data_IF_646678440449
#
_entry.id   IF_646678440449
#
_cell.length_a   1.000
_cell.length_b   1.000
_cell.length_c   1.000
_cell.angle_alpha   90.00
_cell.angle_beta   90.00
_cell.angle_gamma   90.00
#
_symmetry.space_group_name_H-M   'P 1'
#
loop_
_entity.id
_entity.type
_entity.pdbx_description
1 polymer ?
#
# COMPACT_ATOMS: atom_id res chain seq x y z
N UNK A 1 12.94 15.49 11.11
CA UNK A 1 11.84 14.60 10.48
C UNK A 1 13.08 13.82 9.20
N UNK A 2 12.38 12.45 9.43
CA UNK A 2 13.13 11.44 9.17
C UNK A 2 12.29 10.74 7.89
N UNK A 3 12.54 11.34 5.88
CA UNK A 3 11.73 11.22 5.44
C UNK A 3 11.76 9.58 4.82
N UNK A 4 10.83 9.04 4.98
CA UNK A 4 10.55 7.14 5.15
C UNK A 4 10.52 6.09 3.69
N UNK A 5 11.14 5.61 2.87
CA UNK A 5 10.72 4.63 1.95
C UNK A 5 9.57 4.11 1.94
N UNK A 6 8.92 4.96 0.81
CA UNK A 6 7.31 4.53 0.54
C UNK A 6 7.12 4.03 -0.66
N UNK A 7 6.33 2.53 -0.94
CA UNK A 7 6.01 2.01 -1.80
C UNK A 7 4.26 2.64 -2.02
N UNK A 8 4.10 3.01 -2.98
CA UNK A 8 2.81 3.50 -3.59
C UNK A 8 1.87 2.46 -4.34
N UNK A 9 0.76 1.95 -3.53
CA UNK A 9 -0.30 0.66 -3.80
C UNK A 9 -1.45 1.34 -4.27
N UNK A 10 -1.80 1.93 -5.55
CA UNK A 10 -3.03 2.06 -6.16
C UNK A 10 -3.57 1.00 -7.48
N UNK A 11 -5.08 1.75 -7.61
CA UNK A 11 -5.28 1.38 -9.19
C UNK A 11 -4.57 2.19 -10.27
N UNK A 12 -4.05 1.10 -11.81
CA UNK A 12 -3.83 1.90 -12.62
C UNK A 12 -5.04 2.90 -13.25
N UNK A 13 -5.92 2.70 -13.03
CA UNK A 13 -6.84 3.99 -13.88
C UNK A 13 -7.16 5.56 -13.35
N UNK A 14 -6.40 5.07 -11.80
CA UNK A 14 -6.30 6.51 -11.15
C UNK A 14 -4.79 6.83 -11.09
N UNK A 15 -3.71 6.24 -12.14
CA UNK A 15 -2.50 7.19 -12.06
C UNK A 15 -2.15 8.32 -11.95
N UNK A 16 -2.96 9.14 -12.84
CA UNK A 16 -2.88 11.06 -13.18
C UNK A 16 -3.27 11.12 -11.31
N UNK A 17 -4.09 10.79 -10.74
CA UNK A 17 -4.08 11.77 -9.52
C UNK A 17 -3.45 11.12 -8.26
N UNK A 18 -2.84 10.11 -8.65
CA UNK A 18 -1.57 9.34 -8.07
C UNK A 18 -0.21 10.10 -8.50
N UNK A 19 -0.08 10.66 -9.02
CA UNK A 19 1.05 11.05 -9.56
C UNK A 19 0.53 12.88 -8.85
N UNK A 20 -0.56 13.59 -9.02
CA UNK A 20 -0.60 14.75 -8.52
C UNK A 20 -0.57 14.18 -7.20
N UNK A 21 -0.92 13.61 -6.38
CA UNK A 21 -0.49 13.08 -5.07
C UNK A 21 1.02 13.18 -4.65
N UNK A 22 1.72 12.30 -5.22
CA UNK A 22 3.51 12.23 -5.35
C UNK A 22 3.92 13.53 -5.74
N UNK A 23 3.19 14.29 -6.49
CA UNK A 23 4.47 15.81 -6.97
C UNK A 23 3.95 16.87 -6.41
N UNK A 24 2.59 16.54 -5.10
CA UNK A 24 2.23 17.83 -4.24
C UNK A 24 2.83 17.47 -3.12
N UNK A 25 2.88 16.25 -2.68
CA UNK A 25 3.94 15.50 -0.97
C UNK A 25 5.40 15.24 -1.27
N UNK A 26 5.96 15.89 -2.91
CA UNK A 26 7.47 15.56 -2.97
C UNK A 26 8.37 16.27 -1.64
N UNK A 27 8.91 15.29 -1.59
CA UNK A 27 10.35 15.57 -0.39
C UNK A 27 9.60 15.24 1.50
N UNK A 28 7.87 14.49 1.38
CA UNK A 28 7.48 14.18 2.41
C UNK A 28 7.96 12.53 3.15
N UNK A 29 8.03 11.74 1.38
CA UNK A 29 8.21 10.55 1.91
C UNK A 29 9.60 9.78 0.64
N UNK A 30 9.99 9.56 0.60
CA UNK A 30 11.25 8.52 -0.45
C UNK A 30 10.38 7.31 -1.46
N UNK A 31 10.11 7.69 -2.43
CA UNK A 31 9.01 6.82 -3.15
C UNK A 31 9.91 5.75 -3.74
N UNK A 32 9.24 4.26 -3.92
CA UNK A 32 10.00 3.19 -4.14
C UNK A 32 8.90 2.35 -4.96
N UNK A 33 9.83 1.48 -5.85
CA UNK A 33 8.51 0.79 -6.66
C UNK A 33 9.07 1.80 -8.14
N UNK A 34 9.65 0.59 -9.47
CA UNK A 34 9.72 0.98 -10.73
C UNK A 34 7.96 1.16 -11.08
N UNK A 35 7.81 1.63 -12.39
CA UNK A 35 6.32 1.74 -13.02
C UNK A 35 5.90 -0.35 -13.24
N UNK A 36 5.32 -0.77 -12.57
CA UNK A 36 4.87 -1.86 -13.46
C UNK A 36 4.56 -2.04 -14.55
N UNK A 37 5.92 -3.04 -15.22
CA UNK A 37 5.36 -3.36 -16.31
C UNK A 37 3.98 -3.53 -16.80
N UNK A 38 3.66 -3.63 -17.66
CA UNK A 38 2.06 -4.35 -17.71
C UNK A 38 2.17 -5.32 -18.14
N UNK A 39 3.06 -5.98 -18.73
CA UNK A 39 3.26 -7.79 -18.99
C UNK A 39 2.87 -8.33 -17.30
N UNK A 40 3.30 -7.80 -15.97
CA UNK A 40 3.53 -8.39 -14.88
C UNK A 40 1.78 -8.16 -14.59
N UNK A 41 1.20 -6.85 -14.94
CA UNK A 41 -0.19 -7.03 -15.04
C UNK A 41 -1.00 -7.70 -15.10
N UNK A 42 -0.72 -7.90 -16.70
CA UNK A 42 -0.95 -9.34 -17.64
C UNK A 42 -1.35 -10.64 -17.09
N UNK A 43 -0.14 -10.92 -16.38
CA UNK A 43 0.52 -12.45 -15.99
C UNK A 43 -0.61 -13.20 -14.96
N UNK A 44 -0.59 -14.34 -15.72
CA UNK A 44 -1.99 -15.32 -14.76
C UNK A 44 -0.82 -15.88 -13.64
N UNK A 45 0.86 -15.92 -14.17
CA UNK A 45 1.42 -17.16 -13.08
C UNK A 45 1.63 -15.76 -11.57
N UNK A 46 0.88 -16.26 -10.62
CA UNK A 46 0.89 -15.71 -9.45
C UNK A 46 1.92 -15.61 -8.99
N UNK A 47 2.96 -16.67 -8.56
CA UNK A 47 4.28 -16.87 -7.94
C UNK A 47 5.19 -15.99 -8.60
N UNK A 48 5.25 -15.80 -9.95
CA UNK A 48 5.89 -14.76 -10.43
C UNK A 48 5.90 -13.24 -10.17
N UNK A 49 4.38 -13.12 -10.50
CA UNK A 49 4.39 -11.95 -10.47
C UNK A 49 5.05 -11.51 -9.13
N UNK A 50 4.32 -12.35 -7.71
CA UNK A 50 4.60 -11.95 -6.53
C UNK A 50 6.17 -11.96 -6.17
N UNK A 51 7.10 -12.54 -6.54
CA UNK A 51 8.58 -12.48 -7.01
C UNK A 51 9.14 -11.10 -6.98
N UNK A 52 8.20 -10.84 -7.92
CA UNK A 52 8.58 -9.66 -8.90
C UNK A 52 8.50 -8.72 -7.99
N UNK A 53 6.94 -8.43 -7.46
CA UNK A 53 6.75 -7.71 -6.38
C UNK A 53 7.48 -7.20 -5.49
N UNK A 54 7.66 -8.20 -5.01
CA UNK A 54 9.35 -8.13 -3.60
C UNK A 54 10.36 -7.71 -3.72
N UNK A 55 11.01 -8.48 -5.19
CA UNK A 55 11.92 -8.15 -5.92
C UNK A 55 12.27 -6.54 -6.35
N UNK A 56 11.02 -6.12 -6.86
CA UNK A 56 11.41 -4.70 -7.35
C UNK A 56 10.85 -3.64 -6.71
N UNK A 57 9.87 -3.86 -5.87
CA UNK A 57 9.22 -2.73 -4.79
C UNK A 57 9.47 -3.18 -3.29
N UNK A 58 9.68 -4.08 -2.43
CA UNK A 58 9.32 -4.17 -1.46
C UNK A 58 10.63 -4.18 -0.65
N UNK A 59 11.92 -4.65 -1.37
CA UNK A 59 12.96 -4.67 -0.64
C UNK A 59 13.79 -3.25 0.22
N UNK A 60 13.32 -2.59 -0.19
CA UNK A 60 13.97 -1.17 0.59
C UNK A 60 12.98 0.03 1.22
N UNK A 61 11.52 -0.73 0.43
CA UNK A 61 10.41 0.11 1.34
C UNK A 61 10.26 -0.13 3.04
N UNK A 62 10.01 1.15 3.58
CA UNK A 62 9.57 0.52 5.02
C UNK A 62 8.06 1.13 5.37
N UNK A 63 7.78 1.69 4.70
CA UNK A 63 5.46 1.91 4.04
C UNK A 63 5.30 1.52 3.15
N UNK A 64 4.05 1.13 3.16
CA UNK A 64 3.23 1.02 2.05
C UNK A 64 2.07 1.96 2.41
N UNK A 65 1.73 2.89 1.09
CA UNK A 65 0.89 3.80 1.08
C UNK A 65 -0.34 3.04 0.03
N UNK A 66 -1.82 2.92 0.84
CA UNK A 66 -2.87 2.21 -0.08
C UNK A 66 -3.21 3.52 -0.71
N UNK A 67 -3.29 4.20 -1.35
CA UNK A 67 -4.28 5.02 -1.85
C UNK A 67 -5.63 4.26 -2.80
N UNK A 68 -6.82 5.13 -2.10
CA UNK A 68 -8.24 4.42 -2.11
C UNK A 68 -8.95 5.58 -2.72
N UNK A 69 -8.59 4.41 -4.52
CA UNK A 69 -9.96 5.70 -5.63
C UNK A 69 -11.50 4.61 -5.60
N UNK A 70 -12.10 4.79 -6.85
CA UNK A 70 -13.20 4.11 -6.95
C UNK A 70 -13.46 2.97 -6.98
N UNK A 71 -12.29 1.78 -7.73
CA UNK A 71 -11.88 1.06 -7.85
C UNK A 71 -10.75 0.12 -6.71
N UNK A 72 -10.43 0.77 -6.55
CA UNK A 72 -8.98 0.22 -5.73
C UNK A 72 -9.12 -1.13 -4.85
N UNK A 73 -10.59 -1.22 -3.79
CA UNK A 73 -10.79 -2.13 -3.46
C UNK A 73 -11.38 -3.31 -4.33
N UNK A 74 -11.50 -3.34 -5.47
CA UNK A 74 -12.10 -4.61 -6.43
C UNK A 74 -10.68 -5.21 -7.56
N UNK A 75 -9.08 -4.47 -6.79
CA UNK A 75 -8.12 -4.95 -7.76
C UNK A 75 -7.20 -5.85 -6.57
N UNK A 76 -6.72 -7.51 -7.46
CA UNK A 76 -6.15 -8.68 -6.74
C UNK A 76 -5.02 -7.62 -6.93
N UNK A 77 -4.18 -7.25 -7.68
CA UNK A 77 -2.52 -6.72 -7.38
C UNK A 77 -2.87 -5.24 -6.32
N UNK A 78 -3.46 -5.22 -5.98
CA UNK A 78 -3.59 -3.98 -4.43
C UNK A 78 -3.41 -5.05 -3.18
N UNK A 79 -4.32 -6.41 -3.51
CA UNK A 79 -4.48 -7.21 -2.41
C UNK A 79 -2.96 -7.77 -2.39
N UNK A 80 -2.15 -7.99 -3.17
CA UNK A 80 -1.05 -8.95 -3.59
C UNK A 80 0.03 -8.00 -2.78
N UNK A 81 0.06 -6.74 -3.29
CA UNK A 81 1.29 -5.69 -2.81
C UNK A 81 0.75 -5.61 -0.98
N UNK A 82 -0.33 -5.42 -0.66
CA UNK A 82 -0.37 -5.28 0.48
C UNK A 82 0.09 -6.67 1.80
N UNK A 83 -0.49 -7.41 0.74
CA UNK A 83 -0.38 -8.80 1.37
C UNK A 83 1.28 -9.43 1.81
N UNK A 84 1.91 -8.71 0.38
CA UNK A 84 3.77 -8.86 0.54
C UNK A 84 4.37 -7.57 1.75
N UNK A 85 3.53 -6.45 1.83
CA UNK A 85 4.18 -5.48 2.34
C UNK A 85 3.73 -6.47 3.80
N UNK A 86 2.79 -6.70 4.46
CA UNK A 86 2.41 -7.42 5.36
C UNK A 86 3.24 -8.86 6.56
N UNK A 87 4.04 -9.55 5.08
CA UNK A 87 4.91 -10.39 5.23
C UNK A 87 6.33 -10.22 6.07
N UNK A 88 6.37 -10.92 7.06
CA UNK A 88 7.62 -10.64 7.84
C UNK A 88 9.03 -11.57 7.25
N UNK A 89 9.60 -10.78 6.87
CA UNK A 89 11.19 -11.06 6.01
C UNK A 89 11.74 -12.00 7.07
N UNK A 90 12.63 -12.85 6.23
CA UNK A 90 13.98 -13.44 7.66
C UNK A 90 14.49 -12.74 8.08
N UNK A 91 15.26 -11.66 7.58
CA UNK A 91 16.16 -10.46 8.12
C UNK A 91 15.67 -9.03 8.19
N UNK A 92 14.31 -8.67 8.33
CA UNK A 92 14.11 -7.59 8.40
C UNK A 92 12.01 -7.10 9.19
N UNK A 93 11.87 -6.40 9.23
CA UNK A 93 10.83 -5.99 9.74
C UNK A 93 9.11 -5.95 8.61
N UNK A 94 8.58 -6.48 8.47
CA UNK A 94 7.00 -5.88 7.75
C UNK A 94 7.23 -4.64 7.23
N UNK A 95 6.50 -3.89 6.44
CA UNK A 95 6.46 -2.60 6.14
C UNK A 95 4.80 -2.12 7.02
N UNK A 96 5.10 -0.75 7.22
CA UNK A 96 3.75 -0.31 8.06
C UNK A 96 2.65 0.04 6.94
N UNK A 97 1.41 -0.31 7.02
CA UNK A 97 0.72 -0.43 5.92
C UNK A 97 -0.15 1.05 6.31
N UNK A 98 -0.83 2.15 5.77
CA UNK A 98 -1.97 2.86 5.55
C UNK A 98 -2.66 3.37 4.31
N UNK A 99 -3.78 3.24 4.80
CA UNK A 99 -5.00 3.56 3.40
C UNK A 99 -5.08 5.39 3.48
N UNK A 100 -5.09 5.88 2.32
CA UNK A 100 -5.68 7.22 2.31
C UNK A 100 -6.16 7.28 1.35
N UNK A 101 -7.07 7.91 1.32
CA UNK A 101 -8.37 8.63 0.12
C UNK A 101 -7.70 8.92 -0.79
N UNK A 102 -7.91 8.98 -1.74
CA UNK A 102 -7.90 9.98 -3.12
C UNK A 102 -8.93 10.81 -3.09
N UNK A 103 -10.13 10.58 -3.00
CA UNK A 103 -11.69 11.27 -3.26
C UNK A 103 -12.46 11.28 -2.07
N UNK A 104 -12.43 11.73 -1.44
CA UNK A 104 -13.96 12.15 -0.11
C UNK A 104 -14.90 11.00 -0.70
N UNK A 105 -15.39 10.84 -1.75
CA UNK A 105 -16.55 10.02 -2.73
C UNK A 105 -16.19 8.25 -2.13
N UNK A 106 -14.99 8.06 -1.94
CA UNK A 106 -14.40 6.71 -2.31
C UNK A 106 -14.11 5.83 -0.56
N UNK A 107 -14.81 5.32 0.05
CA UNK A 107 -14.55 5.04 1.21
C UNK A 107 -14.40 3.87 1.22
N UNK A 108 -14.48 3.04 0.51
CA UNK A 108 -14.95 1.30 0.23
C UNK A 108 -12.89 1.00 0.42
N UNK A 109 -12.87 0.06 1.32
CA UNK A 109 -11.19 -0.23 1.26
C UNK A 109 -11.04 -2.04 0.33
N UNK A 110 -10.39 -2.04 -0.25
CA UNK A 110 -9.37 -3.23 -0.11
C UNK A 110 -9.93 -4.61 0.99
N UNK A 111 -10.30 -5.18 1.30
CA UNK A 111 -10.26 -6.59 2.01
C UNK A 111 -9.53 -6.37 3.37
N UNK A 112 -8.33 -7.11 2.85
CA UNK A 112 -7.26 -7.07 3.64
C UNK A 112 -6.54 -6.13 4.45
N UNK A 113 -7.36 -4.73 3.55
CA UNK A 113 -6.79 -3.11 4.35
C UNK A 113 -7.69 -3.20 5.05
N UNK A 114 -9.17 -3.46 5.40
CA UNK A 114 -10.04 -3.38 5.95
C UNK A 114 -9.88 -4.38 7.01
N UNK A 115 -9.03 -5.63 6.99
CA UNK A 115 -8.70 -6.64 8.64
C UNK A 115 -7.65 -5.66 8.96
N UNK A 116 -6.64 -5.32 8.44
CA UNK A 116 -5.66 -4.58 9.45
C UNK A 116 -6.38 -3.07 9.94
N UNK A 117 -7.07 -2.70 9.04
CA UNK A 117 -7.58 -1.31 10.24
C UNK A 117 -8.84 -1.79 11.23
N UNK A 118 -9.29 -2.68 10.96
CA UNK A 118 -10.26 -3.15 12.22
C UNK A 118 -9.27 -3.78 13.48
N UNK A 119 -7.95 -4.57 12.74
CA UNK A 119 -7.35 -5.06 14.13
C UNK A 119 -6.72 -3.86 14.64
N UNK A 120 -6.33 -3.17 14.06
CA UNK A 120 -5.67 -1.83 14.96
C UNK A 120 -4.29 -1.58 14.15
N UNK A 121 -3.82 -2.78 13.48
CA UNK A 121 -2.20 -2.22 12.79
C UNK A 121 -2.43 -1.35 11.74
N UNK A 122 -3.02 -1.32 11.13
CA UNK A 122 -3.52 -0.02 9.91
C UNK A 122 -4.56 0.89 10.03
N UNK A 123 -4.29 2.41 9.44
CA UNK A 123 -5.49 3.57 9.41
C UNK A 123 -5.88 3.76 8.24
N UNK A 124 -7.28 4.18 8.27
CA UNK A 124 -7.87 4.56 6.95
C UNK A 124 -7.88 6.50 7.36
N UNK A 125 -7.06 6.95 6.49
CA UNK A 125 -6.76 8.41 6.64
C UNK A 125 -8.10 9.12 5.04
N UNK A 126 -8.31 10.48 5.53
CA UNK A 126 -8.98 11.43 4.92
C UNK A 126 -7.94 11.92 3.79
N UNK A 127 -7.89 12.62 2.39
CA UNK A 127 -6.66 13.00 1.90
C UNK A 127 -6.07 14.12 3.04
N UNK A 128 -4.86 13.91 2.71
CA UNK A 128 -4.07 15.14 4.04
C UNK A 128 -3.85 16.66 3.05
N UNK A 129 -3.87 17.93 4.29
CA UNK A 129 -3.79 18.93 3.80
C UNK A 129 -2.74 19.59 3.12
N UNK A 130 -1.58 18.94 4.31
CA UNK A 130 -0.46 19.80 3.87
C UNK A 130 0.69 18.58 3.91
N UNK A 131 1.94 18.76 3.35
CA UNK A 131 3.30 17.64 4.18
C UNK A 131 3.23 17.51 5.46
N UNK A 132 3.05 18.32 6.45
CA UNK A 132 3.77 17.73 7.79
C UNK A 132 2.52 16.97 8.00
N UNK A 133 1.27 16.88 7.57
CA UNK A 133 -0.03 15.84 7.87
C UNK A 133 0.39 14.84 7.12
N UNK A 134 0.60 14.71 5.76
CA UNK A 134 1.12 12.98 5.24
C UNK A 134 2.22 12.38 6.19
N UNK A 135 3.27 13.88 6.48
CA UNK A 135 4.60 12.68 7.00
C UNK A 135 4.23 12.55 8.35
N UNK A 136 3.22 12.86 9.60
CA UNK A 136 2.58 12.01 10.75
C UNK A 136 2.08 10.99 9.90
N UNK A 137 1.32 10.62 9.20
CA UNK A 137 0.61 9.51 8.66
C UNK A 137 1.71 8.44 8.81
N UNK A 138 2.57 8.58 7.83
CA UNK A 138 3.88 7.88 7.68
C UNK A 138 4.17 7.82 8.70
N UNK A 139 5.05 8.18 9.83
CA UNK A 139 5.60 8.04 10.61
C UNK A 139 4.69 7.35 12.11
N UNK A 140 3.35 7.81 11.89
CA UNK A 140 2.45 6.56 12.49
C UNK A 140 2.67 4.75 12.08
N UNK A 141 2.27 5.22 10.59
CA UNK A 141 2.55 3.82 9.55
C UNK A 141 3.82 2.73 9.88
N UNK A 142 4.70 3.79 10.20
CA UNK A 142 6.40 3.20 10.47
C UNK A 142 6.48 2.58 11.91
N UNK A 143 6.11 3.37 12.90
CA UNK A 143 5.75 2.70 14.05
C UNK A 143 5.32 1.49 14.67
N UNK A 144 4.14 1.43 13.57
CA UNK A 144 3.17 0.69 13.68
C UNK A 144 4.16 -1.35 13.47
N UNK A 145 4.79 -0.99 12.31
CA UNK A 145 5.43 -2.33 11.95
C UNK A 145 6.74 -3.02 13.57
N UNK A 146 7.06 -2.29 14.45
CA UNK A 146 7.52 -2.70 15.75
C UNK A 146 6.17 -3.03 16.98
N UNK A 147 5.66 -2.01 16.95
CA UNK A 147 5.03 -1.52 17.99
C UNK A 147 3.32 -1.80 18.07
N UNK A 148 3.27 -2.11 16.86
CA UNK A 148 1.88 -4.02 16.17
C UNK A 148 1.37 -4.53 15.34
N UNK A 149 2.87 -5.24 15.29
CA UNK A 149 3.35 -6.01 15.02
C UNK A 149 2.61 -7.96 15.23
N UNK A 150 2.27 -7.55 16.26
CA UNK A 150 0.62 -8.97 16.85
C UNK A 150 -0.05 -8.81 16.31
N UNK A 151 -0.74 -7.42 15.91
CA UNK A 151 -2.47 -6.80 15.07
C UNK A 151 -2.31 -7.22 13.56
N UNK A 152 -1.03 -7.63 13.26
CA UNK A 152 -1.21 -8.07 11.75
C UNK A 152 -2.16 -9.26 11.46
N UNK A 153 -2.61 -8.33 10.30
CA UNK A 153 -4.06 -9.51 9.44
C UNK A 153 -3.17 -9.80 8.00
N UNK A 154 -3.23 -11.29 8.06
CA UNK A 154 -2.46 -11.55 6.76
C UNK A 154 -2.92 -12.84 6.15
N UNK A 155 -3.91 -13.59 6.93
CA UNK A 155 -4.69 -14.94 6.94
C UNK A 155 -5.17 -15.62 5.74
N UNK A 156 -5.52 -14.54 4.90
CA UNK A 156 -6.13 -15.11 3.70
C UNK A 156 -5.29 -15.66 2.61
N UNK A 157 -5.76 -16.89 2.05
CA UNK A 157 -5.38 -17.05 0.32
C UNK A 157 -5.92 -16.09 -0.30
N UNK A 158 -4.74 -15.81 -1.54
CA UNK A 158 -4.66 -14.73 -2.25
C UNK A 158 -5.69 -14.59 -3.47
N UNK A 159 -6.32 -13.15 -3.40
CA UNK A 159 -7.17 -12.77 -4.47
C UNK A 159 -7.00 -13.57 -5.57
N UNK A 160 -7.72 -14.41 -6.64
CA UNK A 160 -7.31 -15.06 -7.85
C UNK A 160 -7.73 -14.57 -8.61
N UNK A 161 -8.70 -13.58 -8.73
CA UNK A 161 -9.23 -12.64 -9.59
C UNK A 161 -9.90 -11.21 -9.18
N UNK A 162 -10.17 -10.14 -10.02
CA UNK A 162 -10.16 -9.14 -9.67
C UNK A 162 -12.23 -9.37 -9.37
N UNK A 163 -12.59 -8.12 -9.10
CA UNK A 163 -13.88 -8.03 -8.47
C UNK A 163 -14.30 -7.08 -9.51
N UNK A 164 -15.43 -7.63 -10.17
CA UNK A 164 -16.28 -6.09 -10.81
C UNK A 164 -16.37 -5.29 -9.85
N UNK A 165 -16.35 -4.18 -10.67
CA UNK A 165 -16.42 -2.76 -10.68
C UNK A 165 -16.92 -2.12 -11.88
#
# INVERSE_FOLDING_TARGET
MVSHKCFISYHKDDKTAVDDFCNKFSGSFIRRGLKMEDDLIDSTNTDYVMKRIRLLYLGDSTVTIVLIGKCTWARRFVDWEVQSSLRNPADGLPNGVVAIQLWDSYQKLPERVAENVEAGYSKFYTYPKNSAGLSRIIDEAFAARTGKSDLIVNKRDRFKNNRSC
#
